data_IF_494808673511
#
_entry.id   IF_494808673511
#
_cell.length_a   1.000
_cell.length_b   1.000
_cell.length_c   1.000
_cell.angle_alpha   90.00
_cell.angle_beta   90.00
_cell.angle_gamma   90.00
#
_symmetry.space_group_name_H-M   'P 1'
#
loop_
_entity.id
_entity.type
_entity.pdbx_description
1 polymer ?
#
# COMPACT_ATOMS: atom_id res chain seq x y z
N UNK A 1 -15.11 -14.58 17.05
CA UNK A 1 -15.44 -13.46 16.09
C UNK A 1 -15.72 -12.25 16.54
N UNK A 2 -14.96 -10.92 16.11
CA UNK A 2 -15.04 -10.05 16.11
C UNK A 2 -15.98 -9.14 14.96
N UNK A 3 -17.35 -9.10 15.55
CA UNK A 3 -18.71 -8.29 14.84
C UNK A 3 -18.13 -6.42 14.78
N UNK A 4 -16.87 -5.97 14.50
CA UNK A 4 -16.85 -4.56 14.30
C UNK A 4 -15.40 -4.53 13.54
N UNK A 5 -15.80 -3.65 12.87
CA UNK A 5 -15.21 -3.62 11.36
C UNK A 5 -14.50 -1.71 11.49
N UNK A 6 -14.05 -1.52 12.60
CA UNK A 6 -13.78 -0.10 13.03
C UNK A 6 -12.50 0.42 11.78
N UNK A 7 -12.58 1.50 11.81
CA UNK A 7 -12.02 2.46 11.02
C UNK A 7 -9.99 2.47 11.23
N UNK A 8 -10.01 1.73 11.77
CA UNK A 8 -8.65 1.62 12.58
C UNK A 8 -7.54 1.00 11.34
N UNK A 9 -7.89 0.40 9.88
CA UNK A 9 -7.53 0.22 8.80
C UNK A 9 -6.91 1.30 7.92
N UNK A 10 -7.82 2.06 8.10
CA UNK A 10 -7.72 3.30 7.23
C UNK A 10 -6.55 4.45 8.07
N UNK A 11 -6.27 3.92 9.53
CA UNK A 11 -5.43 5.47 10.55
C UNK A 11 -4.01 4.79 9.29
N UNK A 12 -3.29 5.90 9.74
CA UNK A 12 -1.74 6.47 9.39
C UNK A 12 -1.30 5.84 10.60
N UNK A 13 0.15 5.27 10.42
CA UNK A 13 0.47 4.34 11.10
C UNK A 13 1.59 4.77 11.74
N UNK A 14 2.31 6.31 11.31
CA UNK A 14 3.61 7.23 11.75
C UNK A 14 5.14 6.64 10.90
N UNK A 15 4.66 5.99 10.54
CA UNK A 15 5.68 5.00 9.40
C UNK A 15 6.63 6.54 8.61
N UNK A 16 7.80 5.99 8.54
CA UNK A 16 8.08 7.57 7.28
C UNK A 16 7.88 6.98 6.10
N UNK A 17 7.73 5.83 5.19
CA UNK A 17 6.82 4.79 3.98
C UNK A 17 5.92 4.61 4.35
N UNK A 18 4.35 5.26 4.55
CA UNK A 18 2.99 4.65 5.12
C UNK A 18 1.85 4.19 3.92
N UNK A 19 1.49 3.18 3.78
CA UNK A 19 0.84 2.34 2.78
C UNK A 19 -0.50 2.25 3.50
N UNK A 20 -1.57 3.45 3.52
CA UNK A 20 -3.00 3.60 4.17
C UNK A 20 -4.40 3.01 3.15
N UNK A 21 -5.11 2.10 3.21
CA UNK A 21 -6.20 1.77 2.67
C UNK A 21 -6.95 2.79 2.83
N UNK A 22 -7.88 3.26 1.76
CA UNK A 22 -8.83 5.26 2.55
C UNK A 22 -10.31 4.35 2.58
N UNK A 23 -10.38 2.37 2.70
CA UNK A 23 -11.16 1.68 3.10
C UNK A 23 -11.03 0.78 3.68
N UNK A 24 -11.61 -0.05 4.39
CA UNK A 24 -11.53 -1.33 4.99
C UNK A 24 -11.25 -2.52 3.73
N UNK A 25 -10.66 -3.24 3.81
CA UNK A 25 -10.56 -4.20 2.41
C UNK A 25 -11.54 -5.29 2.85
N UNK A 26 -11.95 -5.54 3.62
CA UNK A 26 -13.01 -6.40 4.43
C UNK A 26 -14.41 -6.14 4.05
N UNK A 27 -15.00 -4.85 3.53
CA UNK A 27 -15.63 -4.19 3.75
C UNK A 27 -16.27 -4.37 2.13
N UNK A 28 -15.24 -4.20 1.19
CA UNK A 28 -15.39 -4.50 -0.54
C UNK A 28 -15.94 -5.85 -0.90
N UNK A 29 -16.95 -5.92 -1.94
CA UNK A 29 -17.43 -6.93 -2.81
C UNK A 29 -16.49 -7.83 -3.56
N UNK A 30 -17.17 -9.12 -4.49
CA UNK A 30 -16.19 -9.19 -5.49
C UNK A 30 -16.48 -7.82 -6.45
N UNK A 31 -15.36 -7.59 -7.33
CA UNK A 31 -15.01 -6.66 -8.29
C UNK A 31 -15.04 -5.48 -8.06
N UNK A 32 -15.10 -4.65 -6.70
CA UNK A 32 -14.84 -3.64 -5.87
C UNK A 32 -12.91 -2.96 -6.09
N UNK A 33 -12.90 -1.51 -6.05
CA UNK A 33 -11.52 -1.41 -6.41
C UNK A 33 -11.20 -0.93 -5.15
N UNK A 34 -10.12 -1.13 -4.33
CA UNK A 34 -9.69 -0.64 -3.60
C UNK A 34 -8.34 0.34 -3.51
N UNK A 35 -8.43 1.74 -2.88
CA UNK A 35 -7.95 2.84 -2.64
C UNK A 35 -6.42 3.21 -1.70
N UNK A 36 -5.63 3.08 -2.58
CA UNK A 36 -4.08 3.09 -1.07
C UNK A 36 -3.68 4.32 -1.33
N UNK A 37 -3.14 4.94 -0.35
CA UNK A 37 -2.60 6.60 -0.42
C UNK A 37 -1.43 6.16 0.35
N UNK A 38 -0.18 6.01 -0.38
CA UNK A 38 1.39 6.09 -0.02
C UNK A 38 1.76 7.52 0.85
N UNK A 39 2.06 7.58 1.33
CA UNK A 39 2.66 8.95 2.57
C UNK A 39 4.13 8.64 2.59
N UNK A 40 4.97 9.60 2.69
CA UNK A 40 6.37 10.18 2.95
C UNK A 40 6.53 10.45 3.80
N UNK A 41 6.55 10.51 5.57
CA UNK A 41 6.63 11.22 6.40
C UNK A 41 5.81 12.04 6.81
N UNK A 42 3.98 11.67 6.72
CA UNK A 42 3.26 11.89 6.49
C UNK A 42 2.46 12.51 5.39
N UNK A 43 3.00 13.10 4.65
CA UNK A 43 2.84 13.99 3.54
C UNK A 43 2.79 12.51 2.36
N UNK A 44 1.71 13.10 1.22
CA UNK A 44 1.34 12.49 0.17
C UNK A 44 2.42 12.27 -0.62
N UNK A 45 2.58 10.99 -1.24
CA UNK A 45 3.75 10.77 -2.07
C UNK A 45 3.70 10.67 -3.68
N UNK A 46 3.40 11.49 -4.49
CA UNK A 46 3.18 11.79 -5.73
C UNK A 46 4.09 11.05 -6.61
N UNK A 47 4.02 9.91 -7.45
CA UNK A 47 4.38 9.86 -8.84
C UNK A 47 5.38 8.90 -8.38
N UNK A 48 4.95 7.93 -7.23
CA UNK A 48 5.64 6.85 -6.80
C UNK A 48 5.56 5.49 -7.12
N UNK A 49 6.80 4.63 -7.25
CA UNK A 49 6.19 3.38 -7.79
C UNK A 49 5.99 2.55 -6.78
N UNK A 50 4.46 1.77 -6.90
CA UNK A 50 4.18 0.73 -6.18
C UNK A 50 3.83 -0.74 -7.18
N UNK A 51 4.13 -1.83 -6.49
CA UNK A 51 3.56 -2.75 -7.00
C UNK A 51 2.89 -3.59 -5.99
N UNK A 52 1.55 -3.80 -6.89
CA UNK A 52 0.13 -4.51 -6.21
C UNK A 52 0.11 -6.06 -6.63
N UNK A 53 0.65 -7.03 -5.85
CA UNK A 53 0.36 -8.93 -5.85
C UNK A 53 -0.32 -8.93 -5.13
N UNK A 54 -0.88 -10.33 -6.00
CA UNK A 54 -1.84 -11.15 -5.92
C UNK A 54 -1.83 -12.72 -5.83
N UNK A 55 -2.21 -13.17 -4.98
CA UNK A 55 -2.01 -14.68 -5.22
C UNK A 55 -3.05 -15.47 -5.21
N UNK A 56 -3.71 -16.47 -5.48
CA UNK A 56 -4.37 -17.64 -5.05
C UNK A 56 -4.10 -19.13 -5.53
N UNK A 57 -4.86 -19.87 -5.60
CA UNK A 57 -4.59 -21.34 -5.79
C UNK A 57 -4.29 -21.26 -7.26
N UNK A 58 -4.56 -21.05 -8.29
CA UNK A 58 -4.64 -20.73 -9.91
C UNK A 58 -4.16 -19.19 -10.74
N UNK A 59 -3.94 -17.88 -9.29
CA UNK A 59 -3.85 -16.83 -9.98
C UNK A 59 -2.31 -16.27 -9.61
N UNK A 60 -0.97 -16.13 -10.19
CA UNK A 60 0.02 -15.04 -9.45
C UNK A 60 -0.09 -13.57 -10.13
N UNK A 61 -0.56 -12.37 -9.86
CA UNK A 61 -0.54 -11.32 -10.56
C UNK A 61 0.23 -10.18 -9.67
N UNK A 62 0.97 -9.43 -10.76
CA UNK A 62 2.34 -8.61 -10.07
C UNK A 62 1.78 -7.68 -10.80
N UNK A 63 0.90 -6.41 -10.58
CA UNK A 63 0.85 -5.11 -11.62
C UNK A 63 1.13 -4.16 -10.90
N UNK A 64 2.08 -3.02 -11.95
CA UNK A 64 2.68 -2.10 -11.41
C UNK A 64 1.98 -0.73 -11.32
N UNK A 65 2.10 0.06 -10.44
CA UNK A 65 1.22 1.55 -10.52
C UNK A 65 2.17 2.69 -10.25
N UNK A 66 1.69 4.07 -10.80
CA UNK A 66 2.13 5.12 -10.07
C UNK A 66 1.10 5.66 -9.47
N UNK A 67 1.83 6.23 -8.20
CA UNK A 67 0.28 7.09 -7.40
C UNK A 67 0.34 8.57 -7.87
N UNK A 68 -1.21 8.94 -8.10
CA UNK A 68 -1.75 10.18 -8.68
C UNK A 68 -1.16 11.05 -7.43
N UNK A 69 -1.79 12.52 -8.00
CA UNK A 69 -1.57 13.78 -7.22
C UNK A 69 -1.74 13.84 -5.60
N UNK A 70 -2.62 12.82 -5.12
CA UNK A 70 -3.04 12.71 -3.55
C UNK A 70 -2.13 11.44 -3.16
N UNK A 71 -1.06 10.98 -4.03
CA UNK A 71 -0.48 9.85 -3.33
C UNK A 71 -1.08 8.68 -3.40
N UNK A 72 -1.87 7.84 -4.24
CA UNK A 72 -3.11 7.36 -4.23
C UNK A 72 -2.86 6.52 -5.55
N UNK A 73 -2.89 5.04 -5.42
CA UNK A 73 -3.62 4.36 -6.32
C UNK A 73 -5.18 3.32 -6.33
N UNK A 74 -5.27 2.71 -7.34
CA UNK A 74 -6.50 2.46 -7.62
C UNK A 74 -7.11 1.39 -8.22
N UNK A 75 -7.11 -0.14 -7.30
CA UNK A 75 -6.72 -1.31 -8.60
C UNK A 75 -8.20 -2.54 -8.05
N UNK A 76 -8.63 -2.95 -9.01
CA UNK A 76 -9.70 -3.98 -8.87
C UNK A 76 -9.05 -5.06 -7.27
N UNK A 77 -10.14 -5.43 -6.72
CA UNK A 77 -9.45 -6.69 -5.55
C UNK A 77 -10.78 -8.04 -6.09
N UNK A 78 -10.36 -9.00 -5.34
CA UNK A 78 -10.80 -10.42 -5.43
C UNK A 78 -10.98 -11.02 -4.11
N UNK A 79 -12.10 -11.10 -3.75
CA UNK A 79 -12.60 -11.43 -2.34
C UNK A 79 -12.34 -12.64 -1.44
N UNK A 80 -11.31 -14.01 -2.77
CA UNK A 80 -10.77 -14.98 -2.54
C UNK A 80 -9.42 -14.98 -2.34
N UNK A 81 -8.81 -14.29 -1.97
CA UNK A 81 -7.36 -14.40 -2.46
C UNK A 81 -6.51 -12.99 -1.48
N UNK A 82 -5.24 -13.52 -1.72
CA UNK A 82 -4.13 -12.54 -0.42
C UNK A 82 -3.50 -11.48 -1.86
N UNK A 83 -3.38 -10.65 -0.67
CA UNK A 83 -3.01 -9.37 -1.58
C UNK A 83 -2.03 -8.80 -0.76
N UNK A 84 -0.80 -7.98 -1.51
CA UNK A 84 0.23 -7.71 -1.02
C UNK A 84 0.34 -6.18 -1.83
N UNK A 85 0.29 -4.74 -1.21
CA UNK A 85 0.70 -3.34 -2.21
C UNK A 85 2.10 -3.26 -0.88
N UNK A 86 3.31 -2.59 -2.26
CA UNK A 86 4.55 -2.79 -2.06
C UNK A 86 5.26 -1.29 -2.63
N UNK A 87 5.94 -0.65 -1.86
CA UNK A 87 6.79 0.45 -2.39
C UNK A 87 8.01 0.45 -1.64
N UNK A 88 9.06 0.91 -2.55
CA UNK A 88 10.13 1.47 -2.17
C UNK A 88 10.93 3.19 -2.20
N UNK A 89 11.44 3.93 -1.36
CA UNK A 89 11.37 5.00 -1.52
C UNK A 89 13.21 4.92 -1.24
N UNK A 90 13.95 5.75 -2.12
CA UNK A 90 15.18 6.26 -1.97
C UNK A 90 15.30 7.47 -1.58
N UNK A 91 15.98 8.01 -0.90
CA UNK A 91 16.46 9.58 -0.19
C UNK A 91 17.93 9.83 -0.39
N UNK A 92 18.56 10.71 -1.83
CA UNK A 92 19.83 11.02 -1.40
C UNK A 92 20.41 11.80 -0.21
N UNK A 93 21.19 11.01 0.25
CA UNK A 93 22.30 12.04 1.74
C UNK A 93 23.06 12.55 1.44
N UNK A 94 23.61 13.56 2.30
CA UNK A 94 24.25 15.07 2.03
C UNK A 94 25.86 14.33 2.47
N UNK A 95 26.49 15.40 1.92
CA UNK A 95 28.00 14.93 2.07
C UNK A 95 27.85 14.46 4.09
N UNK A 96 28.99 13.86 4.21
CA UNK A 96 29.30 13.65 5.90
C UNK A 96 28.42 12.26 6.15
N UNK A 97 27.18 11.46 5.57
CA UNK A 97 26.50 10.69 6.09
C UNK A 97 26.70 8.99 6.30
N UNK A 98 27.81 9.08 5.65
CA UNK A 98 29.17 7.56 5.57
C UNK A 98 28.07 6.78 4.49
N UNK A 99 26.51 7.11 4.04
CA UNK A 99 26.15 6.47 2.72
C UNK A 99 25.46 7.65 1.74
N UNK A 100 25.47 6.99 0.66
CA UNK A 100 24.84 7.90 -0.32
C UNK A 100 23.42 8.00 -0.59
N UNK A 101 22.74 6.72 -0.17
CA UNK A 101 21.47 6.92 0.05
C UNK A 101 21.24 6.30 0.95
N UNK A 102 19.59 6.83 1.46
CA UNK A 102 18.71 6.02 2.62
C UNK A 102 17.63 5.37 1.54
N UNK A 103 17.19 3.56 2.09
CA UNK A 103 16.07 3.12 1.44
C UNK A 103 14.92 3.46 2.62
N UNK A 104 13.64 3.63 2.68
CA UNK A 104 12.63 3.13 2.99
C UNK A 104 11.73 2.02 1.90
N UNK A 105 11.02 1.12 3.17
CA UNK A 105 10.48 0.31 2.42
C UNK A 105 8.88 0.05 3.26
N UNK A 106 8.05 0.00 2.84
CA UNK A 106 6.45 -0.49 3.05
C UNK A 106 5.43 -1.26 2.57
N UNK A 107 4.83 -1.72 3.33
CA UNK A 107 4.14 -2.42 2.63
C UNK A 107 3.04 -2.78 3.25
N UNK A 108 1.54 -3.19 2.46
CA UNK A 108 0.63 -3.52 3.34
C UNK A 108 -0.13 -4.83 2.73
N UNK A 109 -0.33 -5.76 3.93
CA UNK A 109 -0.82 -6.83 3.06
C UNK A 109 -2.44 -7.22 4.45
N UNK A 110 -2.82 -7.65 3.44
CA UNK A 110 -4.18 -8.44 3.40
C UNK A 110 -4.51 -10.07 2.99
N UNK A 111 -5.33 -10.80 3.53
CA UNK A 111 -6.04 -11.76 3.12
C UNK A 111 -7.39 -12.02 3.14
N UNK A 112 -8.53 -12.26 2.66
CA UNK A 112 -10.04 -12.72 2.58
C UNK A 112 -9.64 -14.45 2.62
N UNK A 113 -10.43 -14.86 3.66
CA UNK A 113 -10.45 -15.77 3.99
C UNK A 113 -12.12 -16.95 3.57
#
# INVERSE_FOLDING_TARGET
MGSKFTSTASQKTGLPLDLVPLQNPYQLGEDDSLSVRVLFRGEPLKNQFVVVWHRNKFIFLKVQYRTDANGEIRFPVMTRSRWMVSTVKMVRLGKGAGADWQSYWGSLTWGYQ
#
